data_IF_654921372574
#
_entry.id   IF_654921372574
#
_cell.length_a   1.000
_cell.length_b   1.000
_cell.length_c   1.000
_cell.angle_alpha   90.00
_cell.angle_beta   90.00
_cell.angle_gamma   90.00
#
_symmetry.space_group_name_H-M   'P 1'
#
loop_
_entity.id
_entity.type
_entity.pdbx_description
1 polymer ?
#
# COMPACT_ATOMS: atom_id res chain seq x y z
N UNK A 1 7.61 -29.14 2.75
CA UNK A 1 7.51 -27.21 3.83
C UNK A 1 6.76 -26.45 3.19
N UNK A 2 5.55 -25.91 3.47
CA UNK A 2 4.32 -25.78 3.03
C UNK A 2 5.07 -24.32 2.67
N UNK A 3 4.57 -23.57 1.65
CA UNK A 3 4.40 -21.94 1.37
C UNK A 3 3.99 -21.04 2.51
N UNK A 4 4.40 -19.78 2.68
CA UNK A 4 3.05 -19.05 3.46
C UNK A 4 2.27 -18.62 3.20
N UNK A 5 1.25 -18.13 3.35
CA UNK A 5 0.10 -17.88 3.33
C UNK A 5 0.38 -16.50 2.76
N UNK A 6 -0.46 -16.23 1.70
CA UNK A 6 -0.28 -14.75 0.79
C UNK A 6 -0.88 -13.99 1.49
N UNK A 7 -0.15 -12.95 2.11
CA UNK A 7 -0.56 -11.21 2.65
C UNK A 7 -1.33 -10.69 1.97
N UNK A 8 -2.63 -10.57 2.02
CA UNK A 8 -3.58 -10.20 1.53
C UNK A 8 -3.69 -8.39 2.39
N UNK A 9 -2.74 -7.69 1.54
CA UNK A 9 -3.22 -6.34 2.18
C UNK A 9 -4.69 -5.22 1.88
N UNK A 10 -5.04 -4.79 2.92
CA UNK A 10 -6.45 -4.11 3.09
C UNK A 10 -6.19 -3.11 2.34
N UNK A 11 -7.51 -2.59 1.64
CA UNK A 11 -7.48 -1.56 0.88
C UNK A 11 -8.26 -0.75 2.25
N UNK A 12 -7.28 0.72 2.14
CA UNK A 12 -7.56 1.41 2.52
C UNK A 12 -7.41 3.18 2.37
N UNK A 13 -8.08 4.04 2.49
CA UNK A 13 -8.62 5.55 1.84
C UNK A 13 -7.36 6.39 2.37
N UNK A 14 -6.80 7.03 1.28
CA UNK A 14 -5.84 8.26 1.12
C UNK A 14 -6.24 9.28 1.54
N UNK A 15 -5.36 9.64 2.24
CA UNK A 15 -5.37 11.09 3.25
C UNK A 15 -5.20 12.27 2.25
N UNK A 16 -5.05 12.49 2.07
CA UNK A 16 -4.78 13.29 0.56
C UNK A 16 -5.48 13.85 -0.89
N UNK A 17 -6.14 12.08 -1.43
CA UNK A 17 -6.68 12.44 -2.17
C UNK A 17 -7.76 11.50 -2.51
N UNK A 18 -8.37 11.03 -0.57
CA UNK A 18 -9.89 10.42 -0.77
C UNK A 18 -9.48 8.69 -1.74
N UNK A 19 -8.80 8.46 -2.39
CA UNK A 19 -8.42 7.38 -3.14
C UNK A 19 -8.36 5.58 -2.40
N UNK A 20 -9.27 4.85 -2.35
CA UNK A 20 -8.62 3.69 -1.92
C UNK A 20 -7.24 3.20 -2.40
N UNK A 21 -6.67 2.29 -1.87
CA UNK A 21 -5.16 1.90 -2.29
C UNK A 21 -4.64 0.61 -1.02
N UNK A 22 -4.28 0.38 -1.29
CA UNK A 22 -3.68 -1.23 -0.48
C UNK A 22 -2.32 -0.93 -0.11
N UNK A 23 -2.33 -1.24 1.30
CA UNK A 23 -1.46 -0.87 2.63
C UNK A 23 -1.18 -1.30 4.11
N UNK A 24 -0.25 -2.49 4.52
CA UNK A 24 -0.57 -2.57 6.01
C UNK A 24 -0.79 -1.46 6.87
N UNK A 25 -0.60 -0.46 6.26
CA UNK A 25 -0.82 0.83 7.28
C UNK A 25 -1.37 2.38 7.15
N UNK A 26 -2.43 3.12 7.40
CA UNK A 26 -2.95 3.93 7.04
C UNK A 26 -1.82 4.88 6.60
N UNK A 27 -1.91 6.08 5.47
CA UNK A 27 -1.05 6.80 5.02
C UNK A 27 -1.83 7.43 3.70
N UNK A 28 -0.58 7.72 2.78
CA UNK A 28 -1.07 8.35 1.44
C UNK A 28 -0.56 7.01 0.65
N UNK A 29 -1.08 7.43 -1.10
CA UNK A 29 -1.48 6.05 -1.91
C UNK A 29 0.04 5.88 -2.59
N UNK A 30 0.53 5.19 -3.58
CA UNK A 30 1.43 5.24 -4.46
C UNK A 30 1.82 6.73 -5.06
N UNK A 31 0.64 7.21 -5.48
CA UNK A 31 0.76 8.14 -6.26
C UNK A 31 1.36 9.84 -5.62
N UNK A 32 0.28 9.60 -4.26
CA UNK A 32 0.97 10.38 -3.14
C UNK A 32 1.84 10.48 -2.39
N UNK A 33 2.57 9.23 -2.45
CA UNK A 33 3.94 9.23 -1.75
C UNK A 33 5.09 9.61 -3.20
N UNK A 34 6.15 10.61 -2.52
CA UNK A 34 6.80 10.53 -3.91
C UNK A 34 7.84 9.70 -3.48
N UNK A 35 8.34 8.61 -2.61
CA UNK A 35 9.80 7.96 -2.42
C UNK A 35 10.01 6.63 -2.40
N UNK A 36 8.93 5.93 -3.28
CA UNK A 36 9.34 4.30 -3.14
C UNK A 36 9.21 3.89 -4.68
N UNK A 37 9.72 4.26 -5.92
CA UNK A 37 10.00 4.05 -7.06
C UNK A 37 11.64 3.76 -7.40
N UNK A 38 12.35 4.41 -6.88
CA UNK A 38 13.66 4.56 -7.17
C UNK A 38 14.26 3.25 -6.14
N UNK A 39 13.42 2.55 -6.18
CA UNK A 39 14.78 0.92 -5.39
C UNK A 39 13.23 -0.18 -5.83
N UNK A 40 13.27 -0.49 -7.23
CA UNK A 40 13.25 -1.43 -7.85
C UNK A 40 14.16 -1.69 -8.77
#
# INVERSE_FOLDING_TARGET
>A
PAPPPTVHHPFQTCDGCERAFRSPAPGHCRDCRPDLLEAA
#
